data_IF_680372595232
#
_entry.id   IF_680372595232
#
_cell.length_a   1.000
_cell.length_b   1.000
_cell.length_c   1.000
_cell.angle_alpha   90.00
_cell.angle_beta   90.00
_cell.angle_gamma   90.00
#
_symmetry.space_group_name_H-M   'P 1'
#
loop_
_entity.id
_entity.type
_entity.pdbx_description
1 polymer ?
#
# COMPACT_ATOMS: atom_id res chain seq x y z
N UNK A 1 -9.97 18.97 -3.29
CA UNK A 1 -8.49 18.87 -3.15
C UNK A 1 -8.14 18.86 -4.33
N UNK A 2 -6.79 19.27 -4.52
CA UNK A 2 -5.64 19.49 -5.62
C UNK A 2 -5.56 17.86 -6.01
N UNK A 3 -5.20 17.64 -7.27
CA UNK A 3 -4.66 16.49 -7.82
C UNK A 3 -3.81 16.06 -7.08
N UNK A 4 -2.54 16.79 -7.30
CA UNK A 4 -0.95 16.87 -6.88
C UNK A 4 -0.87 16.70 -5.24
N UNK A 5 -1.92 17.10 -4.29
CA UNK A 5 -2.14 16.87 -2.77
C UNK A 5 -2.44 15.47 -2.60
N UNK A 6 -3.82 15.01 -3.88
CA UNK A 6 -4.43 13.72 -3.25
C UNK A 6 -2.90 12.39 -4.11
N UNK A 7 -2.49 12.54 -4.60
CA UNK A 7 -0.99 11.78 -4.86
C UNK A 7 -0.01 11.75 -3.94
N UNK A 8 0.69 12.80 -3.33
CA UNK A 8 1.30 13.16 -2.16
C UNK A 8 0.59 12.22 -0.86
N UNK A 9 -0.99 12.11 -0.68
CA UNK A 9 -1.48 11.03 0.28
C UNK A 9 -1.28 10.09 0.09
N UNK A 10 -1.51 9.76 -1.08
CA UNK A 10 -1.04 8.03 -1.63
C UNK A 10 0.19 7.66 -1.39
N UNK A 11 1.12 8.12 -1.48
CA UNK A 11 2.27 7.89 -1.45
C UNK A 11 2.97 7.97 0.52
N UNK A 12 2.04 8.80 1.17
CA UNK A 12 2.27 9.51 2.69
C UNK A 12 2.51 7.95 3.57
N UNK A 13 1.35 6.80 3.21
CA UNK A 13 1.90 5.76 4.21
C UNK A 13 3.14 5.40 4.34
N UNK A 14 3.47 4.83 2.87
CA UNK A 14 4.86 4.09 2.30
C UNK A 14 5.72 4.65 3.09
N UNK A 15 5.78 6.24 2.51
CA UNK A 15 7.19 7.02 3.07
C UNK A 15 7.42 7.45 4.33
N UNK A 16 6.14 7.53 5.34
CA UNK A 16 5.93 7.54 6.77
C UNK A 16 6.27 6.22 7.54
N UNK A 17 6.21 5.13 6.87
CA UNK A 17 6.84 3.48 7.26
C UNK A 17 8.18 3.74 7.02
N UNK A 18 8.59 4.34 6.07
CA UNK A 18 10.26 3.93 5.39
C UNK A 18 10.75 5.12 6.62
N UNK A 19 10.20 6.34 6.74
CA UNK A 19 10.52 7.66 7.68
C UNK A 19 11.05 6.44 9.29
N UNK A 20 10.55 6.07 9.66
CA UNK A 20 10.12 5.03 10.86
C UNK A 20 11.14 4.61 10.75
N UNK A 21 11.13 3.59 10.14
CA UNK A 21 12.52 2.23 9.91
C UNK A 21 13.67 3.39 9.57
N UNK A 22 14.08 4.41 9.55
CA UNK A 22 15.61 4.78 9.54
C UNK A 22 15.47 4.89 10.96
N UNK A 23 14.49 5.85 12.07
CA UNK A 23 14.69 5.98 13.25
C UNK A 23 14.68 4.33 14.52
N UNK A 24 14.15 3.23 13.75
CA UNK A 24 13.61 2.57 14.62
C UNK A 24 15.45 1.39 14.99
N UNK A 25 15.06 0.98 16.21
CA UNK A 25 16.34 0.26 16.50
C UNK A 25 16.86 -0.90 15.92
N UNK A 26 17.58 -1.14 15.12
CA UNK A 26 18.12 -2.32 13.82
C UNK A 26 19.30 -3.08 15.05
N UNK A 27 19.47 -4.23 14.88
CA UNK A 27 20.52 -4.82 15.01
C UNK A 27 21.93 -4.17 14.57
N UNK A 28 23.08 -4.18 15.67
CA UNK A 28 22.96 -4.88 17.23
C UNK A 28 22.92 -4.11 17.95
N UNK A 29 22.07 -2.98 18.03
CA UNK A 29 21.31 -1.95 18.79
C UNK A 29 19.85 -2.20 19.48
N UNK A 30 19.05 -3.33 18.55
CA UNK A 30 17.64 -4.04 18.58
C UNK A 30 17.35 -4.53 20.54
N UNK A 31 16.71 -4.68 21.09
CA UNK A 31 16.64 -4.84 22.27
C UNK A 31 17.12 -4.69 23.59
N UNK A 32 18.25 -3.40 23.51
CA UNK A 32 19.13 -2.88 24.28
C UNK A 32 18.21 -2.33 25.69
N UNK A 33 18.31 -1.90 26.38
CA UNK A 33 17.73 -1.01 27.94
C UNK A 33 17.42 0.59 27.01
N UNK A 34 18.45 1.15 26.42
CA UNK A 34 18.46 2.10 25.97
C UNK A 34 17.44 2.75 25.10
N UNK A 35 17.70 1.88 23.87
CA UNK A 35 16.49 1.77 23.01
C UNK A 35 15.35 1.44 23.10
N UNK A 36 14.60 0.92 24.25
CA UNK A 36 13.32 0.14 24.49
C UNK A 36 12.52 1.14 24.25
N UNK A 37 12.57 2.49 24.81
CA UNK A 37 11.63 3.61 25.01
C UNK A 37 11.25 4.16 23.27
N UNK A 38 11.97 4.11 22.54
CA UNK A 38 11.98 4.31 21.54
C UNK A 38 11.62 3.33 20.51
N UNK A 39 11.74 2.12 20.72
CA UNK A 39 11.18 1.17 19.85
C UNK A 39 9.99 1.04 20.10
N UNK A 40 9.23 1.12 21.30
CA UNK A 40 8.19 1.18 21.55
C UNK A 40 7.19 2.41 21.72
N UNK A 41 7.63 3.44 21.90
CA UNK A 41 7.09 4.53 20.74
C UNK A 41 6.72 4.65 19.42
N UNK A 42 8.06 4.03 18.52
CA UNK A 42 7.26 4.14 17.08
C UNK A 42 6.66 3.00 17.11
N UNK A 43 6.79 1.82 17.73
CA UNK A 43 5.44 0.81 17.62
C UNK A 43 4.13 1.56 17.88
N UNK A 44 3.95 2.52 19.31
CA UNK A 44 2.53 2.74 19.19
C UNK A 44 2.46 3.46 18.34
N UNK A 45 3.08 4.51 17.85
CA UNK A 45 2.78 5.76 16.05
C UNK A 45 2.73 4.62 15.33
N UNK A 46 3.35 3.38 15.10
CA UNK A 46 3.17 2.31 14.00
C UNK A 46 1.65 1.70 13.74
N UNK A 47 0.90 0.99 14.99
CA UNK A 47 -0.52 1.08 15.14
C UNK A 47 -1.69 1.86 14.48
N UNK A 48 -1.29 3.05 14.19
CA UNK A 48 -1.93 3.89 13.39
C UNK A 48 -1.35 4.19 11.42
N UNK A 49 -0.03 3.86 11.63
CA UNK A 49 0.53 4.05 10.28
C UNK A 49 0.56 2.67 9.66
N UNK A 50 0.76 1.65 9.70
CA UNK A 50 0.57 0.32 9.27
C UNK A 50 -0.41 0.23 8.84
N UNK A 51 -2.28 -0.27 9.18
CA UNK A 51 -2.91 0.13 8.19
C UNK A 51 -3.32 0.43 7.29
N UNK A 52 -2.54 1.93 7.29
CA UNK A 52 -2.64 2.90 6.35
C UNK A 52 -2.17 2.47 5.02
N UNK A 53 -0.83 1.39 4.95
CA UNK A 53 -0.27 1.30 4.02
C UNK A 53 -1.58 0.20 2.98
N UNK A 54 -2.31 -0.59 3.82
CA UNK A 54 -3.56 -1.05 3.14
C UNK A 54 -4.63 -0.38 3.06
N UNK A 55 -4.74 0.71 3.66
CA UNK A 55 -5.81 1.82 2.96
C UNK A 55 -5.73 2.28 2.09
N UNK A 56 -4.24 2.72 1.56
CA UNK A 56 -4.09 3.33 0.51
C UNK A 56 -4.20 2.58 -0.86
N UNK A 57 -3.79 1.41 -0.92
CA UNK A 57 -4.41 0.39 -2.08
C UNK A 57 -5.80 0.33 -1.62
N UNK A 58 -6.85 0.10 -1.14
CA UNK A 58 -8.20 0.03 -0.78
C UNK A 58 -8.51 1.33 -1.72
N UNK A 59 -7.96 2.27 -1.45
CA UNK A 59 -8.76 3.82 -1.65
C UNK A 59 -8.59 4.15 -2.61
N UNK A 60 -7.49 3.88 -3.74
CA UNK A 60 -7.32 3.43 -4.91
C UNK A 60 -8.51 3.20 -6.08
N UNK A 61 -8.92 2.08 -5.32
CA UNK A 61 -10.14 1.57 -5.99
C UNK A 61 -12.01 2.53 -5.75
N UNK A 62 -11.74 3.52 -4.77
CA UNK A 62 -12.70 4.62 -4.59
C UNK A 62 -13.35 5.20 -6.15
N UNK A 63 -14.66 5.24 -5.93
CA UNK A 63 -15.51 5.58 -7.25
C UNK A 63 -14.87 7.38 -8.13
N UNK A 64 -14.49 7.81 -7.18
CA UNK A 64 -13.56 8.89 -8.01
C UNK A 64 -12.15 8.92 -8.52
N UNK A 65 -11.31 7.95 -8.34
CA UNK A 65 -9.92 7.50 -9.08
C UNK A 65 -10.13 6.70 -10.40
N UNK A 66 -11.31 5.73 -10.14
CA UNK A 66 -11.53 4.59 -11.29
C UNK A 66 -12.28 5.49 -12.56
N UNK A 67 -12.63 6.45 -12.94
CA UNK A 67 -13.82 6.90 -13.85
C UNK A 67 -14.55 6.36 -13.73
N UNK A 68 -15.80 6.73 -14.73
CA UNK A 68 -16.67 6.54 -15.45
C UNK A 68 -16.87 5.24 -15.56
N UNK A 69 -17.91 3.87 -15.05
CA UNK A 69 -17.85 2.49 -15.24
C UNK A 69 -17.97 2.23 -16.70
N UNK A 70 -17.16 1.96 -17.09
CA UNK A 70 -17.22 0.95 -18.71
C UNK A 70 -18.32 0.89 -18.93
N UNK A 71 -19.63 1.04 -20.02
CA UNK A 71 -21.10 0.53 -19.82
C UNK A 71 -20.64 -0.74 -20.69
N UNK A 72 -19.97 -1.24 -21.27
CA UNK A 72 -19.88 -2.87 -22.05
C UNK A 72 -19.35 -3.81 -20.62
N UNK A 73 -20.31 -4.67 -19.95
CA UNK A 73 -20.22 -6.08 -19.23
C UNK A 73 -19.28 -5.78 -18.19
N UNK A 74 -18.10 -5.11 -17.74
CA UNK A 74 -16.98 -5.20 -17.00
C UNK A 74 -17.28 -5.35 -15.37
N UNK A 75 -18.78 -4.92 -15.28
CA UNK A 75 -18.84 -4.60 -13.72
C UNK A 75 -18.72 -5.77 -13.06
N UNK A 76 -19.29 -6.78 -12.99
CA UNK A 76 -18.76 -7.95 -11.77
C UNK A 76 -17.48 -8.17 -11.99
N UNK A 77 -16.72 -8.49 -12.80
CA UNK A 77 -15.13 -8.21 -12.58
C UNK A 77 -14.42 -7.14 -11.93
N UNK A 78 -15.01 -6.36 -12.19
CA UNK A 78 -14.37 -4.66 -11.36
C UNK A 78 -15.11 -5.12 -9.73
N UNK A 79 -15.97 -5.43 -9.25
CA UNK A 79 -16.60 -5.73 -8.27
C UNK A 79 -15.96 -7.02 -7.45
N UNK A 80 -15.37 -8.01 -8.24
CA UNK A 80 -14.36 -9.01 -7.60
C UNK A 80 -12.72 -8.84 -7.21
N UNK A 81 -12.69 -8.17 -8.32
CA UNK A 81 -11.28 -6.96 -8.08
C UNK A 81 -11.00 -6.06 -6.98
N UNK A 82 -12.34 -5.63 -6.43
CA UNK A 82 -12.46 -4.46 -5.17
C UNK A 82 -12.65 -5.33 -4.34
N UNK A 83 -13.47 -6.18 -4.13
CA UNK A 83 -13.54 -7.65 -3.32
C UNK A 83 -12.46 -7.87 -2.76
N UNK A 84 -11.83 -8.21 -3.40
CA UNK A 84 -10.21 -8.85 -3.51
C UNK A 84 -9.37 -8.20 -2.83
N UNK A 85 -9.30 -7.36 -3.52
CA UNK A 85 -8.12 -5.89 -2.89
C UNK A 85 -9.08 -5.51 -1.69
N UNK A 86 -10.13 -5.34 -1.42
CA UNK A 86 -10.97 -4.82 -0.20
C UNK A 86 -10.54 -5.76 1.29
N UNK A 87 -10.65 -7.25 0.96
CA UNK A 87 -10.57 -8.18 1.82
C UNK A 87 -9.05 -8.46 2.01
N UNK A 88 -8.25 -8.50 1.39
CA UNK A 88 -6.78 -8.80 1.58
C UNK A 88 -5.88 -7.66 2.11
N UNK A 89 -6.40 -6.14 1.77
CA UNK A 89 -5.79 -5.08 2.04
C UNK A 89 -6.08 -4.99 3.48
N UNK A 90 -7.77 -5.31 3.86
CA UNK A 90 -8.03 -5.20 5.51
C UNK A 90 -7.51 -6.41 6.25
N UNK A 91 -6.87 -7.40 5.41
CA UNK A 91 -6.47 -8.67 6.34
C UNK A 91 -5.29 -8.07 7.11
N UNK A 92 -4.42 -7.69 5.53
CA UNK A 92 -2.82 -6.69 5.97
C UNK A 92 -3.40 -5.80 7.24
N UNK A 93 -4.11 -4.66 7.11
CA UNK A 93 -4.18 -4.39 7.94
C UNK A 93 -4.85 -4.70 9.18
N UNK A 94 -5.45 -5.40 9.35
CA UNK A 94 -5.38 -5.55 10.60
C UNK A 94 -4.38 -6.83 11.47
N UNK A 95 -3.80 -7.75 10.65
CA UNK A 95 -2.65 -8.47 11.36
C UNK A 95 -1.47 -8.17 10.84
N UNK A 96 -1.24 -7.38 10.56
CA UNK A 96 -0.06 -6.64 10.72
C UNK A 96 0.03 -5.81 11.67
N UNK A 97 -1.65 -5.14 12.04
CA UNK A 97 -1.38 -4.25 13.53
C UNK A 97 -1.58 -5.10 14.52
N UNK A 98 -2.01 -6.43 14.42
CA UNK A 98 -2.02 -7.55 15.50
C UNK A 98 -0.53 -7.79 16.37
N UNK A 99 0.58 -8.21 14.52
CA UNK A 99 1.82 -8.28 14.87
C UNK A 99 2.32 -6.83 15.22
N UNK A 100 2.02 -5.87 15.15
CA UNK A 100 2.63 -4.48 15.80
C UNK A 100 2.08 -4.40 17.33
N UNK A 101 1.39 -4.50 18.04
CA UNK A 101 0.63 -4.79 19.27
C UNK A 101 1.44 -5.63 19.76
N UNK A 102 1.65 -7.00 19.67
CA UNK A 102 2.61 -7.80 20.47
C UNK A 102 3.99 -7.49 20.34
N UNK A 103 4.65 -8.28 19.15
CA UNK A 103 5.63 -7.95 19.13
C UNK A 103 6.79 -6.21 18.84
N UNK A 104 5.89 -5.29 18.39
CA UNK A 104 6.46 -3.82 18.90
C UNK A 104 6.21 -3.47 20.05
N UNK A 105 4.75 -2.69 20.46
CA UNK A 105 4.60 -2.63 21.71
C UNK A 105 4.87 -3.32 22.88
N UNK A 106 4.21 -5.17 22.86
CA UNK A 106 4.33 -5.47 24.14
C UNK A 106 5.70 -5.93 24.24
N UNK A 107 6.82 -6.10 23.13
CA UNK A 107 7.72 -6.81 23.50
C UNK A 107 8.52 -5.26 23.72
N UNK A 108 8.58 -4.06 23.55
CA UNK A 108 9.03 -2.79 23.78
C UNK A 108 8.88 -2.70 25.13
N UNK A 109 7.38 -2.96 26.01
CA UNK A 109 7.41 -2.55 27.49
C UNK A 109 7.64 -3.55 28.26
N UNK A 110 7.75 -4.99 27.84
CA UNK A 110 8.78 -5.32 28.51
C UNK A 110 9.98 -5.34 28.86
N UNK A 111 10.70 -4.88 27.96
CA UNK A 111 12.44 -4.82 27.69
C UNK A 111 12.36 -3.58 28.37
N UNK A 112 11.03 -2.35 29.28
CA UNK A 112 11.02 -1.10 29.39
C UNK A 112 11.40 -1.46 31.16
N UNK A 113 10.69 -2.60 31.39
CA UNK A 113 10.38 -3.11 33.05
C UNK A 113 11.29 -3.81 33.05
N UNK A 114 12.04 -4.78 32.53
CA UNK A 114 12.75 -5.67 33.12
C UNK A 114 14.26 -5.29 33.91
N UNK A 115 14.30 -4.81 34.89
CA UNK A 115 15.52 -4.65 35.23
C UNK A 115 16.77 -5.49 34.93
N UNK A 116 17.14 -6.80 34.69
CA UNK A 116 17.70 -7.87 34.34
C UNK A 116 18.05 -8.44 33.15
N UNK A 117 19.25 -8.50 33.14
CA UNK A 117 19.64 -8.92 31.61
C UNK A 117 19.64 -10.51 31.00
N UNK A 118 18.65 -10.72 31.79
CA UNK A 118 18.59 -12.40 32.12
C UNK A 118 18.05 -13.23 30.64
N UNK A 119 17.97 -14.09 30.89
CA UNK A 119 17.25 -14.70 29.83
C UNK A 119 16.10 -14.42 29.57
N UNK A 120 15.48 -13.98 28.23
CA UNK A 120 14.20 -13.21 27.90
C UNK A 120 13.26 -14.02 27.02
N UNK A 121 13.11 -15.26 27.45
CA UNK A 121 12.11 -16.50 26.92
C UNK A 121 11.06 -15.85 26.72
N UNK A 122 10.37 -14.79 27.08
CA UNK A 122 8.92 -14.53 27.37
C UNK A 122 8.71 -13.17 25.85
N UNK A 123 10.10 -12.79 25.76
CA UNK A 123 9.93 -11.89 24.59
C UNK A 123 10.17 -13.00 23.21
N UNK A 124 10.67 -14.31 23.18
CA UNK A 124 10.93 -14.70 22.12
C UNK A 124 9.50 -15.21 22.09
N UNK A 125 8.45 -15.72 22.61
CA UNK A 125 7.21 -16.30 22.62
C UNK A 125 6.22 -15.35 22.08
N UNK A 126 6.25 -13.80 22.86
CA UNK A 126 5.64 -12.87 22.25
C UNK A 126 5.88 -12.39 20.48
N UNK A 127 7.44 -12.94 19.97
CA UNK A 127 7.56 -12.62 18.91
C UNK A 127 7.24 -13.72 17.75
N UNK A 128 7.62 -15.11 18.79
CA UNK A 128 7.15 -16.08 17.90
C UNK A 128 5.29 -16.27 17.44
N UNK A 129 4.47 -15.75 18.21
CA UNK A 129 3.14 -15.19 18.01
C UNK A 129 2.99 -14.05 16.73
N UNK A 130 3.65 -13.00 17.24
CA UNK A 130 3.77 -12.01 16.03
C UNK A 130 3.98 -12.24 14.98
N UNK A 131 4.95 -13.26 14.58
CA UNK A 131 5.71 -13.62 13.22
C UNK A 131 4.60 -14.21 12.17
N UNK A 132 3.89 -15.13 13.18
CA UNK A 132 3.01 -15.88 12.69
C UNK A 132 1.41 -15.22 12.03
N UNK A 133 1.64 -13.89 13.01
CA UNK A 133 0.38 -12.86 12.31
C UNK A 133 0.86 -11.98 11.12
N UNK A 134 2.29 -11.66 11.10
CA UNK A 134 2.49 -10.95 10.10
C UNK A 134 2.96 -11.58 8.85
N UNK A 135 3.10 -13.02 8.94
CA UNK A 135 3.48 -13.62 8.07
C UNK A 135 2.11 -13.79 7.31
N UNK A 136 0.62 -14.12 7.97
CA UNK A 136 -0.62 -13.49 7.02
C UNK A 136 -0.56 -12.47 6.74
N UNK A 137 -0.45 -11.07 7.32
CA UNK A 137 -0.40 -9.62 7.12
C UNK A 137 0.00 -9.97 6.07
N UNK A 138 1.32 -9.74 5.70
CA UNK A 138 2.37 -9.91 4.85
C UNK A 138 1.95 -10.62 3.22
N UNK A 139 1.63 -12.05 3.33
CA UNK A 139 0.64 -12.43 2.62
C UNK A 139 -0.20 -12.09 1.91
N UNK A 140 -0.91 -11.86 2.74
CA UNK A 140 -2.22 -10.54 2.31
C UNK A 140 -1.92 -9.44 1.47
N UNK A 141 -0.98 -8.58 2.02
CA UNK A 141 -0.12 -7.53 1.05
C UNK A 141 0.10 -8.21 -0.43
N UNK A 142 0.67 -9.31 -0.24
CA UNK A 142 1.01 -9.72 -1.42
C UNK A 142 0.38 -9.79 -2.57
N UNK A 143 -0.56 -10.36 -2.34
CA UNK A 143 -1.95 -10.78 -2.87
C UNK A 143 -2.75 -9.44 -3.55
N UNK A 144 -2.83 -8.77 -2.53
CA UNK A 144 -3.50 -6.96 -2.71
C UNK A 144 -2.79 -6.29 -3.53
N UNK A 145 -1.46 -6.16 -3.50
CA UNK A 145 -0.38 -5.75 -4.85
C UNK A 145 -0.16 -6.50 -5.58
N UNK A 146 -0.67 -7.41 -5.99
CA UNK A 146 -0.36 -8.04 -7.11
C UNK A 146 -1.61 -7.72 -7.93
N UNK A 147 -2.90 -8.13 -7.53
CA UNK A 147 -4.12 -7.63 -7.87
C UNK A 147 -4.00 -6.28 -8.48
N UNK A 148 -3.81 -5.62 -7.73
CA UNK A 148 -3.88 -3.80 -8.22
C UNK A 148 -3.05 -3.40 -9.20
N UNK A 149 -2.11 -3.92 -8.90
CA UNK A 149 -0.70 -3.84 -10.13
C UNK A 149 -1.52 -4.47 -11.18
N UNK A 150 -1.47 -5.51 -11.76
CA UNK A 150 -2.07 -6.12 -12.80
C UNK A 150 -3.41 -5.41 -13.46
N UNK A 151 -4.38 -5.06 -12.63
CA UNK A 151 -5.78 -4.76 -12.70
C UNK A 151 -5.28 -3.07 -13.23
N UNK A 152 -4.55 -2.03 -12.76
CA UNK A 152 -4.14 -1.17 -13.40
C UNK A 152 -3.21 -0.66 -14.28
N UNK A 153 -2.55 -1.83 -14.81
CA UNK A 153 -1.71 -2.25 -16.23
C UNK A 153 -2.32 -2.52 -17.48
N UNK A 154 -3.61 -3.11 -16.93
CA UNK A 154 -4.54 -3.58 -18.00
C UNK A 154 -5.74 -2.53 -18.49
N UNK A 155 -5.53 -1.55 -17.05
CA UNK A 155 -6.86 -0.33 -17.46
C UNK A 155 -5.77 1.13 -18.10
N UNK A 156 -4.62 0.93 -17.51
CA UNK A 156 -3.76 2.29 -17.71
C UNK A 156 -2.57 1.79 -18.40
N UNK A 157 -2.39 0.69 -19.01
CA UNK A 157 -1.54 0.21 -19.68
C UNK A 157 0.37 1.02 -19.42
N UNK A 158 1.11 1.23 -19.90
CA UNK A 158 2.21 1.77 -19.97
C UNK A 158 2.30 2.79 -18.95
N UNK A 159 1.13 3.77 -19.06
CA UNK A 159 0.95 4.73 -17.87
C UNK A 159 1.17 3.91 -16.13
N UNK A 160 0.50 3.18 -16.10
CA UNK A 160 0.70 2.24 -14.85
C UNK A 160 1.95 1.32 -14.15
N UNK A 161 3.26 1.56 -15.52
CA UNK A 161 4.28 0.59 -14.89
C UNK A 161 5.28 1.33 -13.49
N UNK A 162 4.91 2.20 -13.15
CA UNK A 162 5.52 2.85 -12.11
C UNK A 162 4.58 2.08 -10.71
N UNK A 163 3.50 1.70 -10.78
CA UNK A 163 2.85 0.57 -10.04
C UNK A 163 3.82 -0.83 -10.08
N UNK A 164 4.65 -1.01 -11.11
CA UNK A 164 5.26 -2.36 -10.49
C UNK A 164 6.34 -2.41 -9.64
N UNK A 165 6.60 -0.94 -9.20
CA UNK A 165 7.26 -0.82 -7.49
C UNK A 165 6.64 -1.92 -6.52
N UNK A 166 5.17 -1.67 -6.54
CA UNK A 166 4.96 -2.32 -5.21
C UNK A 166 5.51 -4.02 -5.17
N UNK A 167 5.90 -4.58 -6.44
CA UNK A 167 5.34 -6.38 -6.12
C UNK A 167 6.92 -6.18 -5.24
N UNK A 168 8.01 -5.88 -5.65
CA UNK A 168 9.08 -6.09 -4.96
C UNK A 168 9.48 -5.15 -3.45
N UNK A 169 8.69 -4.11 -3.57
CA UNK A 169 8.13 -3.45 -2.39
C UNK A 169 7.78 -4.51 -1.18
N UNK A 170 6.46 -5.06 -1.55
CA UNK A 170 5.64 -6.02 -0.87
C UNK A 170 6.62 -7.61 -0.87
N UNK A 171 7.47 -7.78 -1.37
CA UNK A 171 8.35 -8.55 -1.34
C UNK A 171 9.36 -8.47 -0.28
N UNK A 172 10.25 -7.45 -0.44
CA UNK A 172 11.22 -6.37 0.49
C UNK A 172 10.37 -6.93 2.17
N UNK A 173 9.31 -6.44 1.96
CA UNK A 173 8.04 -6.34 3.60
C UNK A 173 8.06 -8.03 3.75
N UNK A 174 7.72 -8.78 2.93
CA UNK A 174 7.21 -9.79 3.43
C UNK A 174 8.81 -11.08 3.88
N UNK A 175 9.63 -11.12 3.35
CA UNK A 175 10.70 -11.36 3.58
C UNK A 175 11.73 -10.93 4.74
N UNK A 176 11.34 -9.71 5.29
CA UNK A 176 11.90 -8.71 6.37
C UNK A 176 11.09 -8.04 6.86
N UNK A 177 11.56 -7.56 7.94
CA UNK A 177 10.59 -6.93 8.99
C UNK A 177 10.04 -4.87 8.35
N UNK A 178 8.80 -4.48 8.46
CA UNK A 178 8.89 -3.09 7.92
C UNK A 178 10.39 -2.33 8.14
N UNK A 179 10.31 -2.39 9.55
CA UNK A 179 11.99 -1.89 9.89
C UNK A 179 12.88 -1.98 9.79
N UNK A 180 13.45 -3.19 9.17
CA UNK A 180 14.29 -3.36 8.51
C UNK A 180 15.10 -2.51 7.67
N UNK A 181 16.35 -2.68 6.94
CA UNK A 181 17.15 -1.93 5.77
C UNK A 181 16.10 -2.45 4.69
N UNK A 182 15.97 -3.57 4.31
CA UNK A 182 15.32 -3.75 3.35
C UNK A 182 13.58 -4.03 3.46
N UNK A 183 13.02 -3.71 4.36
CA UNK A 183 11.73 -2.98 5.10
C UNK A 183 11.44 -1.68 4.63
N UNK A 184 12.49 -0.73 4.66
CA UNK A 184 12.76 0.86 4.62
C UNK A 184 12.57 0.81 2.80
N UNK A 185 13.50 -0.19 2.42
CA UNK A 185 13.45 0.09 0.78
C UNK A 185 11.98 -0.57 0.19
N UNK A 186 11.54 -1.57 1.00
CA UNK A 186 10.00 -2.02 0.37
C UNK A 186 8.81 -0.89 0.58
N UNK A 187 8.76 -0.19 1.82
CA UNK A 187 7.87 1.30 2.36
C UNK A 187 7.90 2.04 1.23
N UNK A 188 9.83 2.36 0.82
CA UNK A 188 9.96 3.49 -0.25
C UNK A 188 9.12 2.95 -1.71
N UNK A 189 9.18 1.79 -2.32
CA UNK A 189 8.83 1.38 -3.43
C UNK A 189 7.47 0.93 -3.04
N UNK A 190 6.86 0.70 -1.88
CA UNK A 190 5.19 0.64 -1.75
C UNK A 190 4.69 2.24 -2.37
N UNK A 191 5.35 3.32 -1.24
CA UNK A 191 4.92 4.38 -1.28
C UNK A 191 4.71 5.22 -2.58
N UNK A 192 5.93 5.20 -3.45
CA UNK A 192 6.21 5.44 -4.73
C UNK A 192 5.18 4.86 -5.94
N UNK A 193 4.89 3.04 -5.71
CA UNK A 193 4.50 2.32 -7.00
C UNK A 193 2.53 3.30 -6.29
N UNK A 194 2.30 3.01 -5.16
CA UNK A 194 1.01 3.69 -4.81
C UNK A 194 0.91 4.89 -5.85
N UNK A 195 1.71 5.98 -5.10
CA UNK A 195 1.75 7.17 -5.56
C UNK A 195 1.40 7.27 -7.13
N UNK A 196 2.64 6.05 -7.98
CA UNK A 196 2.55 6.47 -9.46
C UNK A 196 1.15 5.85 -9.73
N UNK A 197 0.44 5.20 -9.06
CA UNK A 197 -0.84 4.55 -9.75
C UNK A 197 -2.04 5.62 -9.94
N UNK A 198 -1.87 5.91 -8.42
CA UNK A 198 -2.80 7.44 -8.82
C UNK A 198 -2.61 8.48 -9.23
N UNK A 199 -1.28 8.44 -9.80
CA UNK A 199 -1.11 9.22 -10.96
C UNK A 199 -1.25 9.25 -11.89
N UNK A 200 -1.14 8.13 -12.14
CA UNK A 200 -2.13 7.22 -14.00
C UNK A 200 -3.19 7.63 -13.98
N UNK A 201 -4.49 7.40 -12.52
CA UNK A 201 -5.65 7.51 -12.98
C UNK A 201 -6.07 8.72 -13.12
N UNK A 202 -5.16 9.73 -11.97
CA UNK A 202 -6.06 11.15 -11.79
C UNK A 202 -5.47 11.80 -13.24
N UNK A 203 -4.79 11.47 -13.99
CA UNK A 203 -4.25 12.72 -14.82
C UNK A 203 -4.30 11.58 -16.33
N UNK A 204 -4.53 10.53 -16.40
CA UNK A 204 -5.55 10.18 -17.40
C UNK A 204 -6.07 10.83 -18.50
N UNK A 205 -5.97 11.05 -20.03
CA UNK A 205 -7.23 11.81 -20.51
C UNK A 205 -8.31 11.12 -20.66
N UNK A 206 -9.47 11.63 -20.04
CA UNK A 206 -10.62 11.00 -20.42
C UNK A 206 -10.70 10.93 -21.85
N UNK A 207 -11.11 9.52 -22.03
CA UNK A 207 -11.31 8.94 -23.25
C UNK A 207 -12.41 9.88 -24.25
N UNK A 208 -12.21 10.07 -25.51
CA UNK A 208 -13.26 11.23 -25.84
C UNK A 208 -14.15 10.05 -26.12
N UNK A 209 -15.50 10.62 -25.77
CA UNK A 209 -16.84 10.36 -25.58
C UNK A 209 -17.34 10.13 -26.91
N UNK A 210 -17.83 8.96 -27.10
CA UNK A 210 -18.26 8.74 -28.63
C UNK A 210 -19.06 10.22 -29.20
N UNK A 211 -19.80 11.11 -28.67
CA UNK A 211 -20.56 11.67 -28.48
C UNK A 211 -19.95 12.85 -29.71
N UNK A 212 -18.65 13.11 -29.51
CA UNK A 212 -17.45 14.11 -29.84
C UNK A 212 -17.43 13.52 -31.39
N UNK A 213 -17.30 12.79 -31.64
CA UNK A 213 -16.89 11.69 -32.95
C UNK A 213 -17.85 12.09 -33.95
N UNK A 214 -18.91 12.07 -33.60
CA UNK A 214 -20.64 12.49 -34.48
C UNK A 214 -20.35 13.42 -35.21
N UNK A 215 -20.27 14.18 -33.63
CA UNK A 215 -20.58 15.57 -34.88
C UNK A 215 -18.86 16.46 -35.46
N UNK A 216 -17.51 15.35 -35.68
CA UNK A 216 -16.73 15.60 -36.47
C UNK A 216 -17.05 14.91 -37.68
N UNK A 217 -17.49 14.06 -37.82
CA UNK A 217 -17.68 12.94 -38.88
C UNK A 217 -19.22 13.49 -39.55
N UNK A 218 -20.14 14.36 -39.00
CA UNK A 218 -21.46 14.89 -39.56
C UNK A 218 -20.95 16.40 -40.20
N UNK A 219 -19.96 17.12 -39.79
CA UNK A 219 -19.49 18.32 -40.35
C UNK A 219 -18.88 18.04 -41.85
N UNK A 220 -18.48 16.87 -41.98
CA UNK A 220 -17.61 16.89 -43.15
C UNK A 220 -18.00 16.47 -44.80
N UNK A 221 -19.59 16.10 -44.37
CA UNK A 221 -20.50 16.34 -45.78
C UNK A 221 -20.56 17.50 -46.70
N UNK A 222 -19.69 17.88 -47.34
CA UNK A 222 -19.86 18.77 -48.47
C UNK A 222 -20.29 18.30 -49.66
N UNK A 223 -21.45 19.45 -50.14
CA UNK A 223 -22.57 18.61 -50.77
C UNK A 223 -21.77 18.91 -52.61
N UNK A 224 -21.36 17.78 -53.08
CA UNK A 224 -20.65 17.66 -54.33
C UNK A 224 -22.19 18.47 -54.99
N UNK A 225 -21.79 19.87 -55.59
CA UNK A 225 -22.68 20.40 -56.88
C UNK A 225 -22.69 19.64 -57.96
N UNK A 226 -23.52 19.02 -58.52
CA UNK A 226 -23.44 18.42 -59.90
C UNK A 226 -24.54 19.61 -60.48
N UNK A 227 -23.90 19.35 -61.73
CA UNK A 227 -24.30 20.39 -63.31
C UNK A 227 -24.20 21.97 -62.91
#
# INVERSE_FOLDING_TARGET
MDRRLLVALFALPGLAMAGGAVLHPSPPNAFRPETAELWFQLHVVGILGFPLVGVALIALYHRHLLGPADPEGGWLARWAVRGVVGVTGYVYATFYTALDVLAGVGNGYVLMRKEDTGDREEIGLIFSIGDQLGYVGSWALMICVLVVAVDHLVRHRLRAVGGLLLLPGAYLVHTDHIFSPLGLVGMLLLGAGTASLAWAALFAPGRPTKVGQKSLDEGSSTPRSAS
#
